data_IF_810901216296
#
_entry.id   IF_810901216296
#
_cell.length_a   1.000
_cell.length_b   1.000
_cell.length_c   1.000
_cell.angle_alpha   90.00
_cell.angle_beta   90.00
_cell.angle_gamma   90.00
#
_symmetry.space_group_name_H-M   'P 1'
#
loop_
_entity.id
_entity.type
_entity.pdbx_description
1 polymer ?
#
# COMPACT_ATOMS: atom_id res chain seq x y z
N UNK A 1 -26.08 -32.56 13.58
CA UNK A 1 -25.41 -32.26 14.18
C UNK A 1 -24.34 -31.42 14.15
N UNK A 2 -25.01 -30.21 13.07
CA UNK A 2 -24.05 -28.91 12.74
C UNK A 2 -22.88 -29.01 13.80
N UNK A 3 -21.29 -28.92 13.49
CA UNK A 3 -20.39 -28.43 14.33
C UNK A 3 -20.96 -26.89 13.32
N UNK A 4 -20.80 -26.06 14.54
CA UNK A 4 -20.59 -24.63 14.38
C UNK A 4 -18.91 -24.86 13.92
N UNK A 5 -17.88 -24.81 13.48
CA UNK A 5 -16.54 -24.44 13.26
C UNK A 5 -16.92 -23.12 14.28
N UNK A 6 -16.33 -23.05 15.44
CA UNK A 6 -15.61 -21.72 16.57
C UNK A 6 -14.78 -20.69 15.55
N UNK A 7 -15.45 -19.87 15.06
CA UNK A 7 -14.03 -19.12 14.35
C UNK A 7 -13.57 -17.90 15.68
N UNK A 8 -12.72 -16.98 14.92
CA UNK A 8 -12.00 -16.18 15.37
C UNK A 8 -13.17 -14.84 16.20
N UNK A 9 -14.15 -14.97 15.56
CA UNK A 9 -15.22 -14.02 16.35
C UNK A 9 -16.11 -14.85 17.38
N UNK A 10 -15.69 -15.85 17.84
CA UNK A 10 -16.08 -16.70 19.05
C UNK A 10 -15.20 -16.93 20.21
N UNK A 11 -13.86 -17.53 19.89
CA UNK A 11 -12.78 -17.70 20.45
C UNK A 11 -11.67 -17.76 19.94
N UNK A 12 -11.35 -15.47 20.21
CA UNK A 12 -9.79 -15.23 19.16
C UNK A 12 -8.34 -15.78 20.01
N UNK A 13 -8.40 -16.48 21.28
CA UNK A 13 -7.90 -16.84 21.87
C UNK A 13 -6.71 -17.88 21.03
N UNK A 14 -7.71 -18.95 20.43
CA UNK A 14 -7.33 -20.14 19.58
C UNK A 14 -6.84 -20.07 18.62
N UNK A 15 -6.10 -21.24 17.62
CA UNK A 15 -5.43 -21.23 16.65
C UNK A 15 -6.46 -21.64 15.46
N UNK A 16 -7.00 -21.06 14.33
CA UNK A 16 -7.38 -20.99 13.28
C UNK A 16 -6.48 -20.97 11.96
N UNK A 17 -7.38 -21.26 11.03
CA UNK A 17 -7.09 -21.19 9.38
C UNK A 17 -6.58 -19.93 9.18
N UNK A 18 -5.92 -19.60 8.03
CA UNK A 18 -5.14 -17.96 7.77
C UNK A 18 -6.67 -17.61 6.89
N UNK A 19 -7.63 -18.42 6.83
CA UNK A 19 -9.02 -18.23 5.98
C UNK A 19 -9.79 -17.81 6.92
N UNK A 20 -10.14 -17.99 8.03
CA UNK A 20 -10.73 -17.54 9.08
C UNK A 20 -10.48 -16.68 9.74
N UNK A 21 -8.85 -16.02 10.00
CA UNK A 21 -8.35 -14.90 10.70
C UNK A 21 -8.60 -14.32 9.07
N UNK A 22 -8.28 -14.35 7.87
CA UNK A 22 -8.15 -12.76 6.98
C UNK A 22 -10.07 -12.67 6.71
N UNK A 23 -10.95 -13.80 6.65
CA UNK A 23 -11.93 -13.17 7.12
C UNK A 23 -12.84 -12.56 8.32
N UNK A 24 -12.34 -12.91 9.32
CA UNK A 24 -12.67 -11.19 10.84
C UNK A 24 -11.75 -10.79 10.84
N UNK A 25 -10.27 -10.46 10.18
CA UNK A 25 -9.86 -9.02 9.88
C UNK A 25 -10.35 -8.08 8.57
N UNK A 26 -11.05 -8.79 7.67
CA UNK A 26 -11.89 -7.76 6.71
C UNK A 26 -12.99 -7.59 6.76
N UNK A 27 -13.59 -8.37 8.09
CA UNK A 27 -14.85 -7.52 8.97
C UNK A 27 -14.76 -6.48 9.53
N UNK A 28 -14.56 -5.27 9.42
CA UNK A 28 -14.38 -3.81 9.79
C UNK A 28 -12.80 -3.59 10.59
N UNK A 29 -11.75 -4.22 10.23
CA UNK A 29 -10.67 -4.03 10.66
C UNK A 29 -9.68 -3.34 9.66
N UNK A 30 -9.66 -4.42 8.08
CA UNK A 30 -9.22 -4.12 6.84
C UNK A 30 -10.17 -2.73 6.13
N UNK A 31 -9.40 -2.45 5.36
CA UNK A 31 -10.22 -2.04 3.82
C UNK A 31 -11.08 -2.97 2.91
N UNK A 32 -12.42 -2.38 2.86
CA UNK A 32 -13.41 -3.05 1.90
C UNK A 32 -12.97 -3.84 0.67
N UNK A 33 -12.13 -3.14 0.39
CA UNK A 33 -12.27 -3.37 -1.29
C UNK A 33 -10.57 -4.62 -1.30
N UNK A 34 -10.51 -4.56 -0.35
CA UNK A 34 -9.51 -5.92 0.27
C UNK A 34 -9.89 -6.78 -0.65
N UNK A 35 -9.36 -7.63 -1.05
CA UNK A 35 -10.04 -8.95 -2.07
C UNK A 35 -8.94 -9.86 -1.61
N UNK A 36 -9.30 -11.41 -2.12
CA UNK A 36 -8.88 -12.68 -1.51
C UNK A 36 -7.40 -12.28 -2.08
N UNK A 37 -6.84 -11.81 -2.92
CA UNK A 37 -5.43 -11.22 -3.67
C UNK A 37 -4.90 -10.79 -2.33
N UNK A 38 -5.23 -10.34 -1.65
CA UNK A 38 -4.54 -9.74 -0.14
C UNK A 38 -4.28 -10.66 1.22
N UNK A 39 -4.83 -11.81 0.97
CA UNK A 39 -5.17 -12.66 1.94
C UNK A 39 -3.54 -13.00 2.70
N UNK A 40 -2.40 -13.53 1.77
CA UNK A 40 -1.40 -13.79 2.30
C UNK A 40 -0.58 -12.38 2.22
N UNK A 41 -0.46 -11.80 0.95
CA UNK A 41 0.70 -10.57 1.50
C UNK A 41 0.14 -9.78 3.10
N UNK A 42 -1.04 -9.79 3.45
CA UNK A 42 -1.46 -9.10 4.58
C UNK A 42 -1.36 -10.01 5.72
N UNK A 43 -1.44 -11.75 5.68
CA UNK A 43 -1.24 -12.53 7.10
C UNK A 43 0.16 -12.32 7.30
N UNK A 44 0.79 -12.01 6.12
CA UNK A 44 2.32 -12.50 6.34
C UNK A 44 2.78 -11.45 6.68
N UNK A 45 2.47 -10.24 6.48
CA UNK A 45 2.67 -8.65 7.01
C UNK A 45 2.62 -8.94 8.43
N UNK A 46 1.35 -8.93 8.53
CA UNK A 46 0.79 -8.99 10.53
C UNK A 46 2.28 -10.45 11.73
N UNK A 47 2.29 -10.86 10.67
CA UNK A 47 3.15 -12.09 11.45
C UNK A 47 4.99 -11.71 11.59
N UNK A 48 5.21 -10.58 10.50
CA UNK A 48 6.56 -9.71 10.64
C UNK A 48 6.11 -8.91 11.55
N UNK A 49 4.94 -8.25 12.05
CA UNK A 49 4.65 -7.53 12.99
C UNK A 49 4.41 -7.88 14.59
N UNK A 50 4.58 -9.09 14.83
CA UNK A 50 4.18 -9.79 15.64
C UNK A 50 3.05 -9.74 16.61
N UNK A 51 2.04 -9.20 15.32
CA UNK A 51 0.35 -9.58 15.86
C UNK A 51 -0.02 -10.62 15.73
N UNK A 52 0.11 -11.43 14.65
CA UNK A 52 -0.14 -13.24 14.93
C UNK A 52 1.37 -13.76 14.76
N UNK A 53 0.77 -14.85 15.48
CA UNK A 53 1.76 -16.16 15.37
C UNK A 53 1.91 -17.52 14.66
N UNK A 54 2.69 -17.97 14.09
CA UNK A 54 2.39 -19.32 13.46
C UNK A 54 2.68 -20.10 14.49
N UNK A 55 1.22 -20.89 14.98
CA UNK A 55 1.69 -22.30 15.89
C UNK A 55 1.90 -23.18 14.53
N UNK A 56 2.43 -24.50 15.57
CA UNK A 56 3.59 -25.76 15.19
C UNK A 56 2.53 -26.24 13.70
N UNK A 57 1.09 -26.03 13.83
CA UNK A 57 0.07 -26.79 12.93
C UNK A 57 -0.33 -26.23 11.93
N UNK A 58 0.18 -24.94 11.04
CA UNK A 58 0.21 -24.29 10.29
C UNK A 58 -1.18 -23.04 10.68
N UNK A 59 -1.58 -23.26 11.52
CA UNK A 59 -2.76 -22.48 11.75
C UNK A 59 -1.83 -21.10 12.57
N UNK A 60 -2.83 -20.34 12.37
CA UNK A 60 -2.13 -18.69 13.53
C UNK A 60 -3.10 -18.13 14.67
N UNK A 61 -2.49 -17.64 15.64
CA UNK A 61 -3.11 -17.22 16.79
C UNK A 61 -2.53 -15.41 16.78
N UNK A 62 -3.59 -14.83 17.32
CA UNK A 62 -3.45 -13.85 18.15
C UNK A 62 -2.62 -13.53 18.64
N UNK A 63 -1.76 -12.88 19.12
CA UNK A 63 -0.18 -12.76 20.46
C UNK A 63 -1.55 -12.53 21.11
N UNK A 64 -0.44 -12.33 22.56
CA UNK A 64 -0.93 -11.58 23.45
C UNK A 64 -3.21 -11.32 23.93
N UNK A 65 -3.39 -12.33 23.39
CA UNK A 65 -4.76 -12.36 23.69
C UNK A 65 -5.33 -13.68 24.96
N UNK A 66 -5.50 -13.36 26.17
CA UNK A 66 -5.76 -14.21 27.19
C UNK A 66 -7.10 -14.80 26.84
N UNK A 67 -7.42 -16.15 27.43
CA UNK A 67 -8.53 -16.53 27.67
C UNK A 67 -9.78 -15.32 28.10
N UNK A 68 -11.20 -15.83 27.98
CA UNK A 68 -12.17 -14.85 28.31
C UNK A 68 -12.71 -13.61 28.17
N UNK A 69 -12.20 -12.98 26.81
CA UNK A 69 -12.48 -11.76 26.63
C UNK A 69 -13.32 -12.33 25.20
N UNK A 70 -14.52 -11.69 25.07
CA UNK A 70 -15.20 -11.51 23.94
C UNK A 70 -14.48 -10.82 22.80
N UNK A 71 -15.03 -11.76 21.33
CA UNK A 71 -14.25 -11.32 20.06
C UNK A 71 -14.74 -9.70 19.61
N UNK A 72 -15.69 -9.71 20.34
CA UNK A 72 -15.73 -8.09 19.81
C UNK A 72 -14.83 -6.97 20.73
N UNK A 73 -14.55 -7.57 21.92
CA UNK A 73 -13.40 -6.40 22.56
C UNK A 73 -11.80 -6.95 22.24
N UNK A 74 -11.75 -7.99 21.79
CA UNK A 74 -10.26 -8.38 21.27
C UNK A 74 -10.40 -7.87 19.86
N UNK A 75 -11.14 -7.40 19.11
CA UNK A 75 -11.25 -6.74 18.35
C UNK A 75 -11.09 -5.07 17.94
N UNK A 76 -11.49 -4.44 19.36
CA UNK A 76 -11.52 -3.30 19.51
C UNK A 76 -10.01 -2.85 20.30
N UNK A 77 -9.74 -3.76 21.13
CA UNK A 77 -8.28 -3.87 21.65
C UNK A 77 -6.74 -4.04 20.03
N UNK A 78 -7.00 -4.94 19.27
CA UNK A 78 -6.24 -4.88 18.01
C UNK A 78 -6.62 -4.16 17.08
N UNK A 79 -7.63 -2.96 16.88
CA UNK A 79 -7.39 -1.87 16.59
C UNK A 79 -6.76 -1.16 17.18
N UNK A 80 -6.86 -0.65 18.65
CA UNK A 80 -6.08 0.16 19.31
C UNK A 80 -4.64 0.00 18.96
N UNK A 81 -4.57 -1.00 19.51
CA UNK A 81 -2.73 -2.00 18.73
C UNK A 81 -2.02 -1.62 17.39
N UNK A 82 -2.48 -1.76 16.35
CA UNK A 82 -2.93 -1.42 15.06
C UNK A 82 -2.45 -0.06 14.86
N UNK A 83 -3.20 1.15 15.37
CA UNK A 83 -3.34 2.19 15.41
C UNK A 83 -1.98 2.57 15.67
N UNK A 84 -1.65 2.28 17.35
CA UNK A 84 -0.25 2.12 17.68
C UNK A 84 1.05 1.96 16.88
N UNK A 85 0.95 0.25 16.36
CA UNK A 85 1.84 0.07 15.73
C UNK A 85 2.24 1.18 14.34
N UNK A 86 0.93 1.60 13.84
CA UNK A 86 0.76 2.13 12.21
C UNK A 86 2.25 3.49 12.40
N UNK A 87 2.57 3.59 13.50
CA UNK A 87 3.12 5.34 13.92
C UNK A 87 4.78 4.31 13.62
N UNK A 88 4.61 2.77 14.27
CA UNK A 88 6.48 2.67 14.04
C UNK A 88 7.30 2.65 12.58
N UNK A 89 8.41 2.31 12.60
CA UNK A 89 8.77 2.56 11.10
C UNK A 89 8.33 1.03 10.58
N UNK A 90 8.14 -0.20 11.48
CA UNK A 90 8.40 -1.38 10.50
C UNK A 90 6.60 -1.43 10.41
N UNK A 91 5.69 -0.73 11.05
CA UNK A 91 4.02 -0.64 10.97
C UNK A 91 3.47 0.34 9.90
N UNK A 92 4.37 0.84 9.11
CA UNK A 92 4.22 2.05 8.23
C UNK A 92 2.73 1.99 7.43
N UNK A 93 2.99 0.69 7.00
CA UNK A 93 2.18 0.34 5.66
C UNK A 93 0.61 -0.01 6.33
N UNK A 94 0.39 0.03 7.36
CA UNK A 94 -1.12 -0.57 8.13
C UNK A 94 -2.16 0.79 8.00
N UNK A 95 -1.37 2.02 7.68
CA UNK A 95 -1.93 2.72 7.47
C UNK A 95 -3.07 3.05 6.28
N UNK A 96 -2.22 2.38 5.04
CA UNK A 96 -3.04 2.12 3.92
C UNK A 96 -4.24 0.78 4.17
N UNK A 97 -3.69 -0.04 4.61
CA UNK A 97 -5.10 -1.48 4.50
C UNK A 97 -6.04 -1.22 5.68
N UNK A 98 -6.32 -0.62 6.92
CA UNK A 98 -6.97 -0.73 7.85
C UNK A 98 -7.82 0.78 7.49
N UNK A 99 -9.17 0.17 7.77
CA UNK A 99 -10.35 0.94 7.48
C UNK A 99 -10.21 2.53 8.44
N UNK A 100 -9.81 2.52 9.69
CA UNK A 100 -9.69 3.37 10.28
C UNK A 100 -9.14 4.65 10.08
N UNK A 101 -8.76 4.30 8.69
CA UNK A 101 -7.78 5.62 7.97
C UNK A 101 -8.14 5.29 6.46
N UNK A 102 -9.57 5.24 6.22
CA UNK A 102 -9.76 5.01 5.18
C UNK A 102 -9.89 6.67 4.24
N UNK A 103 -10.94 7.33 5.54
CA UNK A 103 -11.27 8.77 5.12
C UNK A 103 -10.45 10.17 5.31
N UNK A 104 -8.59 9.34 5.90
CA UNK A 104 -7.60 10.33 6.61
C UNK A 104 -7.05 10.28 5.60
N UNK A 105 -6.25 11.73 5.32
CA UNK A 105 -5.04 12.28 4.68
C UNK A 105 -3.83 11.14 4.48
N UNK A 106 -3.93 10.10 3.83
CA UNK A 106 -2.91 9.11 3.94
C UNK A 106 -1.33 9.61 3.61
N UNK A 107 -0.44 9.15 4.67
CA UNK A 107 0.97 9.63 4.29
C UNK A 107 1.64 9.45 2.64
N UNK A 108 2.16 10.29 2.19
CA UNK A 108 2.81 9.95 0.93
C UNK A 108 3.87 8.89 0.64
N UNK A 109 3.80 7.67 0.31
CA UNK A 109 4.86 6.91 0.19
C UNK A 109 6.57 6.99 -0.01
N UNK A 110 6.72 8.70 -0.47
CA UNK A 110 8.16 9.59 -0.27
C UNK A 110 8.11 9.52 0.79
N UNK A 111 9.64 9.13 1.44
CA UNK A 111 9.83 10.15 3.03
C UNK A 111 10.92 11.26 2.20
N UNK A 112 11.07 11.42 1.24
CA UNK A 112 11.86 12.73 0.36
C UNK A 112 11.16 13.90 1.14
N UNK A 113 11.78 14.80 1.74
CA UNK A 113 12.07 16.27 2.23
C UNK A 113 11.42 17.17 0.79
N UNK A 114 10.78 17.88 1.08
CA UNK A 114 10.07 19.10 -0.06
C UNK A 114 11.46 19.24 -0.97
N UNK A 115 11.42 18.30 -1.94
CA UNK A 115 13.02 18.24 -2.56
C UNK A 115 12.43 20.57 -2.95
N UNK A 116 13.73 21.11 -2.36
CA UNK A 116 13.40 22.56 -2.23
C UNK A 116 13.82 22.68 -4.02
N UNK A 117 12.51 23.02 -4.64
CA UNK A 117 12.35 23.72 -6.06
C UNK A 117 13.39 23.95 -6.23
N UNK A 118 14.44 23.47 -6.99
CA UNK A 118 15.49 23.74 -7.06
C UNK A 118 15.05 24.52 -8.19
N UNK A 119 15.46 25.93 -7.58
CA UNK A 119 15.09 27.23 -8.82
C UNK A 119 15.74 26.94 -9.72
N UNK A 120 14.84 26.89 -10.90
CA UNK A 120 15.22 26.05 -12.42
C UNK A 120 16.09 27.33 -12.81
N UNK A 121 17.29 27.29 -12.98
CA UNK A 121 18.36 28.10 -13.17
C UNK A 121 17.71 28.58 -14.48
N UNK A 122 17.28 30.02 -14.95
CA UNK A 122 17.04 29.87 -16.67
C UNK A 122 18.09 29.76 -17.10
N UNK A 123 18.52 29.00 -17.99
CA UNK A 123 19.40 28.92 -18.98
C UNK A 123 19.16 29.71 -20.61
N UNK A 124 18.12 30.50 -20.57
CA UNK A 124 17.95 31.12 -21.58
C UNK A 124 18.09 32.36 -21.41
N UNK A 125 19.24 33.31 -22.03
CA UNK A 125 19.25 34.19 -22.38
C UNK A 125 18.96 34.55 -23.10
N UNK A 126 17.79 35.78 -23.36
CA UNK A 126 17.27 36.16 -24.45
C UNK A 126 18.97 36.38 -25.66
N UNK A 127 18.51 36.10 -26.96
CA UNK A 127 19.31 36.37 -27.84
C UNK A 127 18.03 35.91 -29.19
N UNK A 128 18.18 37.30 -29.49
CA UNK A 128 16.51 36.94 -31.37
C UNK A 128 16.77 36.32 -32.01
N UNK A 129 15.95 35.58 -32.77
CA UNK A 129 15.78 35.00 -34.17
C UNK A 129 15.87 33.68 -34.31
N UNK A 130 15.10 33.41 -34.95
CA UNK A 130 14.03 33.19 -36.11
C UNK A 130 13.34 32.05 -36.08
N UNK A 131 12.29 31.91 -35.82
CA UNK A 131 10.73 31.18 -35.99
C UNK A 131 10.85 30.18 -37.22
N UNK A 132 11.49 29.17 -36.97
CA UNK A 132 11.57 27.64 -37.40
C UNK A 132 10.61 26.42 -36.04
N UNK A 133 9.41 26.41 -36.57
CA UNK A 133 8.98 25.28 -35.68
C UNK A 133 9.92 23.89 -35.57
N UNK A 134 10.57 23.62 -35.03
CA UNK A 134 11.28 22.35 -35.25
C UNK A 134 10.30 21.15 -34.07
N UNK A 135 9.65 20.99 -34.82
CA UNK A 135 9.07 19.90 -34.49
C UNK A 135 10.40 18.37 -34.26
N UNK A 136 10.40 18.37 -33.56
CA UNK A 136 12.08 17.60 -32.91
C UNK A 136 11.68 16.12 -33.49
N UNK A 137 11.70 16.02 -34.35
CA UNK A 137 11.57 14.02 -34.49
C UNK A 137 12.31 13.48 -33.18
N UNK A 138 12.13 13.25 -32.29
CA UNK A 138 13.04 12.86 -31.04
C UNK A 138 13.45 11.11 -32.03
N UNK A 139 14.44 10.67 -32.14
CA UNK A 139 14.76 9.33 -32.35
C UNK A 139 14.63 8.56 -30.70
N UNK A 140 14.11 7.15 -31.54
CA UNK A 140 13.95 6.09 -30.55
C UNK A 140 15.28 5.74 -29.56
N UNK A 141 15.89 5.99 -29.32
CA UNK A 141 17.06 5.93 -28.61
C UNK A 141 16.58 7.34 -27.23
N UNK A 142 16.67 8.59 -28.07
CA UNK A 142 15.83 9.59 -26.97
C UNK A 142 14.78 9.73 -26.52
N UNK A 143 13.93 8.75 -27.24
CA UNK A 143 12.71 8.56 -26.26
C UNK A 143 12.98 7.50 -25.38
N UNK A 144 13.42 6.31 -25.74
CA UNK A 144 13.80 5.47 -24.23
C UNK A 144 14.78 5.93 -23.27
N UNK A 145 15.80 6.76 -23.60
CA UNK A 145 16.63 7.61 -23.15
C UNK A 145 15.67 8.53 -21.84
N UNK A 146 14.48 8.88 -22.64
CA UNK A 146 14.25 10.04 -21.65
C UNK A 146 13.03 9.34 -20.66
N UNK A 147 12.30 8.13 -21.22
CA UNK A 147 11.21 7.47 -20.47
C UNK A 147 11.80 6.60 -19.17
N UNK A 148 13.10 6.34 -19.68
CA UNK A 148 14.16 5.55 -18.70
C UNK A 148 14.65 6.50 -17.10
N UNK A 149 14.98 7.70 -17.59
CA UNK A 149 14.80 8.52 -16.80
C UNK A 149 13.76 9.26 -15.86
N UNK A 150 12.60 9.73 -16.37
CA UNK A 150 11.60 9.73 -16.06
C UNK A 150 11.24 8.28 -15.12
N UNK A 151 11.16 7.22 -15.53
CA UNK A 151 10.46 5.95 -14.55
C UNK A 151 11.84 5.91 -13.05
N UNK A 152 13.19 6.21 -13.50
CA UNK A 152 14.03 6.10 -12.52
C UNK A 152 13.58 6.38 -10.92
N UNK A 153 12.67 8.03 -10.81
CA UNK A 153 12.17 7.83 -9.15
C UNK A 153 11.23 6.99 -8.96
N UNK A 154 10.28 6.55 -10.02
CA UNK A 154 9.12 5.75 -9.36
C UNK A 154 9.72 4.13 -9.47
N UNK A 155 10.98 3.40 -10.16
CA UNK A 155 11.27 2.45 -9.53
C UNK A 155 12.30 2.71 -8.28
N UNK A 156 12.87 3.96 -7.70
CA UNK A 156 13.52 4.22 -6.49
C UNK A 156 12.69 3.74 -5.23
N UNK A 157 11.71 4.91 -5.71
CA UNK A 157 10.88 4.65 -4.27
C UNK A 157 9.80 3.29 -4.46
N UNK A 158 9.43 2.15 -5.82
CA UNK A 158 8.81 1.13 -5.67
C UNK A 158 10.44 0.00 -4.68
N UNK A 159 11.68 -0.04 -4.94
CA UNK A 159 12.49 -0.97 -4.83
C UNK A 159 12.62 0.02 -2.64
N UNK A 160 12.71 0.93 -2.92
CA UNK A 160 13.00 0.93 -1.07
C UNK A 160 11.51 0.93 -0.53
N UNK A 161 10.31 0.90 -0.96
CA UNK A 161 9.34 0.38 0.22
C UNK A 161 8.77 -1.24 -0.02
N UNK A 162 9.36 -1.45 -1.10
CA UNK A 162 9.57 -3.22 -1.08
C UNK A 162 10.51 -3.88 -0.22
N UNK A 163 11.69 -2.99 -0.38
CA UNK A 163 12.67 -3.29 0.98
C UNK A 163 12.50 -3.37 2.43
N UNK A 164 11.49 -2.67 2.28
CA UNK A 164 10.87 -1.92 3.69
C UNK A 164 9.77 -2.68 3.90
N UNK A 165 9.40 -3.31 3.29
CA UNK A 165 7.60 -3.75 3.28
C UNK A 165 7.98 -5.47 3.76
N UNK A 166 9.54 -6.14 3.04
CA UNK A 166 10.02 -7.30 3.60
C UNK A 166 10.41 -7.23 4.62
N UNK A 167 9.84 -8.88 4.76
CA UNK A 167 10.38 -9.32 6.54
C UNK A 167 10.71 -10.81 6.51
N UNK A 168 11.00 -11.68 7.33
CA UNK A 168 11.05 -12.50 7.39
C UNK A 168 9.87 -13.53 7.04
N UNK A 169 8.15 -13.17 6.74
CA UNK A 169 7.41 -14.12 6.55
C UNK A 169 7.27 -13.23 4.77
N UNK A 170 7.09 -11.57 5.04
CA UNK A 170 6.69 -10.80 4.13
C UNK A 170 8.34 -11.52 2.94
N UNK A 171 7.78 -12.03 1.44
CA UNK A 171 8.43 -12.32 0.14
C UNK A 171 8.34 -11.16 -0.22
N UNK A 172 9.10 -11.39 -1.63
CA UNK A 172 9.36 -10.02 -2.69
C UNK A 172 7.73 -10.03 -3.08
N UNK A 173 7.29 -10.98 -3.54
CA UNK A 173 5.66 -11.06 -4.25
C UNK A 173 4.60 -10.64 -3.44
N UNK A 174 4.69 -10.32 -2.34
CA UNK A 174 4.00 -10.36 -1.09
C UNK A 174 4.11 -8.48 -0.88
N UNK A 175 5.36 -8.00 -0.56
CA UNK A 175 5.72 -6.76 -0.75
C UNK A 175 4.94 -5.76 -2.07
N UNK A 176 5.32 -6.72 -3.13
CA UNK A 176 5.26 -6.12 -4.36
C UNK A 176 3.40 -5.84 -4.67
N UNK A 177 2.78 -6.73 -4.41
CA UNK A 177 1.25 -6.52 -4.10
C UNK A 177 0.81 -5.39 -3.27
N UNK A 178 1.49 -5.67 -1.81
CA UNK A 178 1.55 -4.74 -1.08
C UNK A 178 1.57 -3.26 -1.40
N UNK A 179 3.05 -3.02 -2.17
CA UNK A 179 2.84 -1.93 -2.86
C UNK A 179 2.26 -1.22 -3.99
N UNK A 180 1.61 -1.85 -4.53
CA UNK A 180 0.57 -1.98 -5.45
C UNK A 180 -0.59 -1.72 -5.00
N UNK A 181 -1.43 -2.08 -4.07
CA UNK A 181 -2.46 -1.93 -3.45
C UNK A 181 -1.94 -0.11 -2.78
N UNK A 182 -0.84 -0.04 -1.84
CA UNK A 182 -1.12 1.34 -1.78
C UNK A 182 -0.57 2.19 -2.74
N UNK A 183 -0.10 2.06 -3.67
CA UNK A 183 -0.18 3.03 -5.07
C UNK A 183 -1.56 3.66 -5.49
N UNK A 184 -2.79 2.49 -5.23
CA UNK A 184 -3.94 2.50 -5.85
C UNK A 184 -4.61 3.51 -4.64
N UNK A 185 -4.59 3.79 -3.60
CA UNK A 185 -4.81 4.12 -2.46
C UNK A 185 -4.52 5.82 -2.66
N UNK A 186 -2.90 5.49 -2.65
CA UNK A 186 -2.45 7.29 -2.60
C UNK A 186 -2.77 7.91 -3.95
N UNK A 187 -3.38 7.69 -5.45
CA UNK A 187 -3.52 7.87 -6.66
C UNK A 187 -4.62 8.38 -6.18
N UNK A 188 -4.73 9.91 -5.99
CA UNK A 188 -6.13 10.54 -6.31
C UNK A 188 -5.97 10.66 -7.96
N UNK A 189 -7.40 10.50 -8.80
CA UNK A 189 -7.27 10.31 -9.97
C UNK A 189 -7.57 11.56 -10.14
N UNK A 190 -5.84 11.91 -10.73
CA UNK A 190 -6.01 13.72 -11.37
C UNK A 190 -6.88 13.85 -12.50
N UNK A 191 -7.74 15.41 -11.88
CA UNK A 191 -8.83 15.84 -12.75
C UNK A 191 -8.19 15.71 -14.08
N UNK A 192 -9.24 14.79 -14.77
CA UNK A 192 -8.38 15.02 -16.41
C UNK A 192 -7.92 16.41 -17.18
N UNK A 193 -6.67 16.14 -17.69
CA UNK A 193 -6.07 17.53 -18.28
C UNK A 193 -7.45 17.91 -19.31
N UNK A 194 -7.02 19.56 -19.13
CA UNK A 194 -7.69 20.63 -20.12
C UNK A 194 -7.89 19.62 -21.83
N UNK A 195 -6.53 19.31 -22.21
CA UNK A 195 -6.23 18.45 -23.29
C UNK A 195 -6.57 16.90 -23.59
N UNK A 196 -6.52 16.18 -22.35
CA UNK A 196 -7.32 15.10 -22.76
C UNK A 196 -8.70 15.05 -22.53
N UNK A 197 -9.88 16.26 -22.13
CA UNK A 197 -11.04 16.45 -21.91
C UNK A 197 -11.14 16.78 -23.66
N UNK A 198 -10.65 17.58 -24.64
CA UNK A 198 -10.97 17.96 -25.74
C UNK A 198 -10.41 16.68 -26.70
N UNK A 199 -9.43 15.77 -26.39
CA UNK A 199 -9.39 14.37 -26.95
C UNK A 199 -10.57 13.87 -26.72
N UNK A 200 -11.50 13.55 -26.05
CA UNK A 200 -12.35 12.70 -25.71
C UNK A 200 -13.99 13.51 -26.12
N UNK A 201 -13.74 14.89 -26.33
CA UNK A 201 -15.29 15.35 -27.36
C UNK A 201 -15.03 15.65 -28.90
N UNK A 202 -13.49 15.22 -29.44
CA UNK A 202 -13.50 15.18 -30.77
C UNK A 202 -13.83 13.79 -31.49
N UNK A 203 -13.45 12.35 -30.46
CA UNK A 203 -13.71 11.00 -30.67
C UNK A 203 -15.20 11.01 -30.40
N UNK A 204 -16.52 11.96 -30.13
CA UNK A 204 -17.90 11.76 -30.06
C UNK A 204 -18.58 12.13 -31.08
#
# INVERSE_FOLDING_TARGET
>A
MESFEMGPHDKPHLSYPEELWFDWLRDGILNKDIDLSGKTPLLHYLLDLNILESGSSGLLKLSEVNEGLSGGRVKNLLIESLNTISSTENGFALVYFLSSFSDKKLPPLTTELPVQNSKRKKIFNDSVLPRHKKTSDLSNLQIVKKWGNQMRGFLDVEQKTIARLRGFYTSQKDAQWMFSYMLSKTKEKSPARKWEQISRKRHR
#
